data_IF_812602389389
#
_entry.id   IF_812602389389
#
_cell.length_a   1.000
_cell.length_b   1.000
_cell.length_c   1.000
_cell.angle_alpha   90.00
_cell.angle_beta   90.00
_cell.angle_gamma   90.00
#
_symmetry.space_group_name_H-M   'P 1'
#
loop_
_entity.id
_entity.type
_entity.pdbx_description
1 polymer ?
#
# COMPACT_ATOMS: atom_id res chain seq x y z
N UNK A 1 -19.23 -8.01 10.28
CA UNK A 1 -19.62 -8.85 10.78
C UNK A 1 -19.63 -8.74 11.89
N UNK A 2 -21.03 -8.80 13.05
CA UNK A 2 -20.55 -8.01 14.42
C UNK A 2 -21.02 -9.52 15.31
N UNK A 3 -20.04 -9.59 16.45
CA UNK A 3 -19.72 -10.67 17.48
C UNK A 3 -19.97 -9.73 18.61
N UNK A 4 -20.75 -10.67 19.25
CA UNK A 4 -21.41 -10.49 20.64
C UNK A 4 -21.38 -11.96 21.28
N UNK A 5 -20.70 -12.15 23.02
CA UNK A 5 -20.15 -12.76 23.55
C UNK A 5 -19.02 -12.65 24.34
N UNK A 6 -18.88 -14.06 24.98
CA UNK A 6 -17.40 -14.03 25.61
C UNK A 6 -17.01 -15.48 24.96
N UNK A 7 -15.62 -15.72 24.20
CA UNK A 7 -15.00 -16.77 23.52
C UNK A 7 -13.38 -16.77 24.22
N UNK A 8 -13.13 -17.73 24.21
CA UNK A 8 -11.44 -18.24 24.63
C UNK A 8 -10.52 -17.81 23.14
N UNK A 9 -11.16 -18.59 22.08
CA UNK A 9 -10.52 -18.50 21.15
C UNK A 9 -11.25 -17.94 19.94
N UNK A 10 -11.39 -17.36 19.02
CA UNK A 10 -11.84 -16.88 17.51
C UNK A 10 -11.26 -17.40 16.48
N UNK A 11 -11.70 -18.23 15.36
CA UNK A 11 -10.35 -18.53 14.23
C UNK A 11 -11.64 -17.58 12.88
N UNK A 12 -11.18 -17.00 12.35
CA UNK A 12 -12.33 -16.33 11.21
C UNK A 12 -10.97 -16.53 9.98
N UNK A 13 -11.30 -17.41 9.05
CA UNK A 13 -11.15 -17.88 7.53
C UNK A 13 -11.36 -16.90 6.78
N UNK A 14 -10.88 -15.76 6.27
CA UNK A 14 -10.52 -14.90 5.30
C UNK A 14 -10.18 -15.15 3.46
N UNK A 15 -10.47 -16.19 3.36
CA UNK A 15 -10.73 -16.19 1.91
C UNK A 15 -11.54 -15.66 1.20
N UNK A 16 -11.15 -14.61 0.15
CA UNK A 16 -11.93 -13.65 -0.63
C UNK A 16 -11.42 -11.94 -1.25
N UNK A 17 -10.33 -12.21 -2.29
CA UNK A 17 -9.18 -11.46 -2.35
C UNK A 17 -10.33 -10.02 -2.67
N UNK A 18 -9.69 -8.75 -2.04
CA UNK A 18 -9.69 -7.50 -2.77
C UNK A 18 -10.79 -6.38 -1.80
N UNK A 19 -11.63 -7.37 -1.03
CA UNK A 19 -12.80 -6.48 -0.16
C UNK A 19 -12.48 -5.76 1.12
N UNK A 20 -12.66 -4.58 1.43
CA UNK A 20 -12.36 -4.27 2.90
C UNK A 20 -13.72 -5.08 3.63
N UNK A 21 -13.04 -5.49 5.07
CA UNK A 21 -13.73 -6.94 6.04
C UNK A 21 -13.63 -5.39 7.25
N UNK A 22 -14.97 -5.07 8.03
CA UNK A 22 -15.03 -5.08 8.97
C UNK A 22 -16.08 -6.14 10.48
N UNK A 23 -14.88 -5.92 11.15
CA UNK A 23 -15.21 -6.80 12.32
C UNK A 23 -15.60 -6.15 13.24
N UNK A 24 -16.61 -6.08 14.25
CA UNK A 24 -17.23 -5.19 15.03
C UNK A 24 -17.41 -6.29 16.53
N UNK A 25 -16.94 -5.87 17.47
CA UNK A 25 -16.75 -6.69 19.01
C UNK A 25 -17.25 -6.37 19.97
N UNK A 26 -18.75 -6.62 20.65
CA UNK A 26 -19.48 -5.81 21.42
C UNK A 26 -19.17 -6.81 23.31
N UNK A 27 -17.89 -8.07 23.18
CA UNK A 27 -18.09 -9.04 23.99
C UNK A 27 -16.17 -9.14 24.19
N UNK A 28 -15.93 -10.19 25.48
CA UNK A 28 -14.84 -10.44 25.06
C UNK A 28 -14.15 -11.93 24.48
N UNK A 29 -13.16 -11.74 23.48
CA UNK A 29 -12.69 -12.85 22.99
C UNK A 29 -11.31 -12.45 23.29
N UNK A 30 -10.69 -13.85 24.05
CA UNK A 30 -9.29 -14.03 24.70
C UNK A 30 -8.12 -14.16 23.75
N UNK A 31 -8.83 -14.78 22.44
CA UNK A 31 -7.06 -14.90 21.23
C UNK A 31 -8.33 -15.02 19.83
N UNK A 32 -8.15 -14.04 19.16
CA UNK A 32 -8.32 -13.83 17.45
C UNK A 32 -7.61 -14.01 16.79
N UNK A 33 -7.74 -15.43 15.84
CA UNK A 33 -6.79 -15.63 14.97
C UNK A 33 -7.44 -15.01 13.69
N UNK A 34 -6.39 -14.28 12.41
CA UNK A 34 -7.03 -14.30 11.54
C UNK A 34 -6.17 -15.07 10.72
N UNK A 35 -6.78 -15.86 9.55
CA UNK A 35 -5.91 -16.81 8.50
C UNK A 35 -6.83 -16.32 7.25
N UNK A 36 -5.76 -17.02 6.10
CA UNK A 36 -6.29 -16.85 4.27
C UNK A 36 -5.58 -15.90 3.92
N UNK A 37 -5.95 -16.00 2.28
CA UNK A 37 -4.92 -14.94 1.60
C UNK A 37 -6.38 -13.60 0.95
N UNK A 38 -6.25 -12.83 1.61
CA UNK A 38 -6.61 -11.68 2.09
C UNK A 38 -5.86 -10.28 1.52
N UNK A 39 -6.18 -9.11 0.90
CA UNK A 39 -5.76 -8.95 0.19
C UNK A 39 -6.21 -7.17 0.15
N UNK A 40 -6.94 -6.71 1.25
CA UNK A 40 -7.84 -5.44 1.62
C UNK A 40 -7.52 -5.10 2.77
N UNK A 41 -8.27 -3.68 3.67
CA UNK A 41 -8.11 -3.42 4.93
C UNK A 41 -9.20 -4.62 5.56
N UNK A 42 -8.58 -4.99 7.17
CA UNK A 42 -9.20 -5.80 8.07
C UNK A 42 -9.37 -4.54 9.40
N UNK A 43 -10.60 -4.13 9.42
CA UNK A 43 -11.12 -3.04 10.41
C UNK A 43 -11.52 -3.84 11.50
N UNK A 44 -10.99 -3.91 12.72
CA UNK A 44 -11.43 -4.42 13.94
C UNK A 44 -11.81 -3.65 14.50
N UNK A 45 -13.01 -3.61 15.25
CA UNK A 45 -13.81 -1.98 15.75
C UNK A 45 -14.45 -2.84 16.74
N UNK A 46 -15.46 -1.82 17.94
CA UNK A 46 -16.13 -1.80 18.42
C UNK A 46 -16.00 -1.61 20.13
N UNK A 47 -16.65 -2.17 21.05
CA UNK A 47 -16.77 -1.78 22.42
C UNK A 47 -16.21 -3.00 23.51
N UNK A 48 -15.54 -3.98 23.07
CA UNK A 48 -15.30 -5.02 23.53
C UNK A 48 -14.00 -5.02 24.27
N UNK A 49 -13.23 -6.07 24.34
CA UNK A 49 -11.69 -6.76 24.63
C UNK A 49 -11.51 -7.93 23.61
N UNK A 50 -10.79 -7.47 23.20
CA UNK A 50 -9.42 -8.37 22.34
C UNK A 50 -8.33 -8.52 23.26
N UNK A 51 -7.78 -10.16 23.35
CA UNK A 51 -6.87 -10.32 24.28
C UNK A 51 -5.16 -9.91 23.04
N UNK A 52 -5.47 -11.27 22.14
CA UNK A 52 -4.43 -11.53 21.70
C UNK A 52 -4.71 -11.28 19.93
N UNK A 53 -4.39 -10.91 19.21
CA UNK A 53 -4.87 -11.00 17.14
C UNK A 53 -3.60 -11.45 17.05
N UNK A 54 -3.75 -13.17 16.44
CA UNK A 54 -2.51 -13.49 15.83
C UNK A 54 -2.89 -13.56 14.03
N UNK A 55 -2.03 -12.64 13.21
CA UNK A 55 -2.32 -12.72 11.95
C UNK A 55 -1.02 -13.15 11.15
N UNK A 56 -0.58 -14.15 11.94
CA UNK A 56 0.59 -15.29 11.27
C UNK A 56 -0.07 -15.93 10.17
N UNK A 57 -0.97 -16.27 9.88
CA UNK A 57 -1.81 -16.96 8.93
C UNK A 57 -2.02 -16.06 7.76
N UNK A 58 -2.01 -15.24 7.73
CA UNK A 58 -2.55 -14.52 6.64
C UNK A 58 -1.23 -14.11 5.61
N UNK A 59 -1.89 -14.48 4.89
CA UNK A 59 -1.03 -14.57 3.34
C UNK A 59 -1.39 -13.49 2.00
N UNK A 60 -1.41 -12.81 2.26
CA UNK A 60 -1.99 -11.17 1.34
C UNK A 60 -1.75 -10.15 1.45
N UNK A 61 -1.47 -9.44 2.62
CA UNK A 61 -0.79 -8.35 2.74
C UNK A 61 -1.80 -7.28 3.21
N UNK A 62 -2.95 -8.22 4.03
CA UNK A 62 -4.07 -7.56 4.63
C UNK A 62 -3.59 -6.26 6.03
N UNK A 63 -4.25 -5.24 5.89
CA UNK A 63 -3.59 -4.56 6.60
C UNK A 63 -4.71 -4.13 7.95
N UNK A 64 -4.68 -4.03 9.02
CA UNK A 64 -5.41 -4.41 10.44
C UNK A 64 -4.82 -2.96 10.82
N UNK A 65 -6.50 -2.23 11.05
CA UNK A 65 -6.62 -0.98 11.75
C UNK A 65 -7.94 -1.19 12.89
N UNK A 66 -7.26 -0.83 14.10
CA UNK A 66 -7.87 -1.40 15.50
C UNK A 66 -8.17 0.44 15.50
N UNK A 67 -9.78 0.49 15.60
CA UNK A 67 -10.31 1.44 15.91
C UNK A 67 -11.64 1.27 17.16
N UNK A 68 -12.19 2.53 17.60
CA UNK A 68 -13.52 2.03 18.81
C UNK A 68 -13.04 2.21 20.34
N UNK A 69 -13.75 2.19 21.41
CA UNK A 69 -13.57 1.61 22.81
C UNK A 69 -12.94 0.41 22.50
N UNK A 70 -12.30 -0.67 21.61
CA UNK A 70 -11.53 -1.84 21.83
C UNK A 70 -10.62 -1.65 22.49
N UNK A 71 -10.62 -2.68 23.44
CA UNK A 71 -9.30 -2.91 24.40
C UNK A 71 -8.52 -4.24 23.83
N UNK A 72 -7.55 -3.63 22.93
CA UNK A 72 -6.41 -5.08 22.63
C UNK A 72 -5.21 -4.86 23.25
N UNK A 73 -4.55 -6.27 23.71
CA UNK A 73 -3.90 -6.18 24.62
C UNK A 73 -2.80 -6.61 23.51
N UNK A 74 -2.21 -7.34 22.46
CA UNK A 74 -1.24 -7.73 21.70
C UNK A 74 -1.81 -8.03 20.30
N UNK A 75 -1.04 -7.21 19.33
CA UNK A 75 -1.43 -8.34 17.89
C UNK A 75 0.29 -8.65 17.63
N UNK A 76 0.20 -10.27 16.92
CA UNK A 76 1.18 -10.87 17.07
C UNK A 76 2.49 -10.76 17.91
N UNK A 77 1.52 -11.14 19.17
CA UNK A 77 2.70 -11.02 20.59
C UNK A 77 3.35 -9.29 20.68
N UNK A 78 3.33 -8.58 20.07
CA UNK A 78 3.40 -6.93 20.30
C UNK A 78 2.47 -6.22 21.01
N UNK A 79 2.85 -5.41 21.92
CA UNK A 79 1.72 -4.38 22.40
C UNK A 79 0.94 -3.65 21.16
N UNK A 80 -0.23 -4.13 21.04
CA UNK A 80 -1.68 -2.77 20.43
C UNK A 80 -1.92 -2.30 20.66
N UNK A 81 -1.38 -1.30 21.55
CA UNK A 81 -1.58 0.39 22.11
C UNK A 81 -0.83 1.14 20.81
N UNK A 82 0.27 0.34 20.02
CA UNK A 82 1.16 0.92 18.45
C UNK A 82 0.11 1.13 17.28
N UNK A 83 -1.13 0.23 17.66
CA UNK A 83 -1.98 -0.21 16.23
C UNK A 83 -3.60 1.04 16.55
N UNK A 84 -3.72 1.21 17.81
CA UNK A 84 -4.45 1.86 17.98
C UNK A 84 -4.91 3.31 17.96
N UNK A 85 -5.70 3.57 16.62
CA UNK A 85 -6.47 5.06 16.66
C UNK A 85 -6.96 5.71 18.50
N UNK A 86 -6.07 7.13 18.47
CA UNK A 86 -6.48 7.91 19.97
C UNK A 86 -8.14 8.47 19.03
N UNK A 87 -9.27 8.16 19.79
CA UNK A 87 -10.44 9.11 19.76
C UNK A 87 -9.71 10.38 20.76
N UNK A 88 -9.95 11.46 20.13
CA UNK A 88 -10.34 12.75 20.92
C UNK A 88 -11.23 12.70 22.44
N UNK A 89 -10.97 12.44 23.45
CA UNK A 89 -11.61 12.16 24.52
C UNK A 89 -12.44 13.93 24.95
N UNK A 90 -13.82 13.64 25.01
CA UNK A 90 -14.58 14.76 25.06
C UNK A 90 -14.44 15.66 26.46
N UNK A 91 -14.13 16.80 26.25
CA UNK A 91 -13.63 17.78 27.76
C UNK A 91 -15.36 17.74 28.11
N UNK A 92 -15.59 17.03 29.68
CA UNK A 92 -16.78 17.24 30.46
C UNK A 92 -16.50 18.57 31.04
N UNK A 93 -17.41 19.33 31.59
CA UNK A 93 -17.25 20.78 31.79
C UNK A 93 -16.59 20.67 33.27
N UNK A 94 -15.86 21.81 33.44
CA UNK A 94 -14.68 22.31 34.54
C UNK A 94 -16.01 23.13 35.71
N UNK A 95 -15.66 22.46 36.67
CA UNK A 95 -15.74 23.19 38.09
C UNK A 95 -14.77 24.16 38.71
N UNK A 96 -14.85 25.70 38.51
CA UNK A 96 -14.21 26.49 39.31
C UNK A 96 -13.22 26.26 40.38
N UNK A 97 -11.86 25.98 40.38
CA UNK A 97 -11.17 26.30 42.34
C UNK A 97 -9.45 27.28 41.69
N UNK A 98 -10.29 28.11 42.59
CA UNK A 98 -8.66 28.78 43.15
C UNK A 98 -7.20 29.02 42.36
N UNK A 99 -6.62 30.06 42.05
CA UNK A 99 -5.39 30.51 41.76
C UNK A 99 -3.84 29.71 42.10
N UNK A 100 -3.39 28.74 41.22
CA UNK A 100 -2.26 28.64 41.11
C UNK A 100 -0.92 29.06 41.51
N UNK A 101 -0.10 28.53 42.02
CA UNK A 101 1.45 29.19 41.92
C UNK A 101 2.35 29.23 40.79
N UNK A 102 3.42 29.68 40.60
CA UNK A 102 3.97 30.19 39.95
C UNK A 102 4.46 28.48 38.89
N UNK A 103 4.13 27.57 38.11
CA UNK A 103 4.41 26.22 37.57
C UNK A 103 5.97 26.43 37.07
N UNK A 104 7.12 25.91 37.58
CA UNK A 104 8.45 25.75 37.20
C UNK A 104 8.16 25.30 35.99
N UNK A 105 8.36 25.51 34.74
CA UNK A 105 8.75 25.01 33.51
C UNK A 105 8.78 23.58 33.48
N UNK A 106 7.87 22.75 32.81
CA UNK A 106 8.19 21.26 32.81
C UNK A 106 8.92 20.76 31.88
N UNK A 107 10.20 19.67 32.86
CA UNK A 107 11.56 19.35 31.88
C UNK A 107 10.87 18.88 30.48
N UNK A 108 12.06 19.40 29.90
CA UNK A 108 11.43 18.92 28.34
C UNK A 108 11.19 17.40 28.44
N UNK A 109 10.34 16.93 27.38
CA UNK A 109 10.13 15.76 27.24
C UNK A 109 11.53 15.34 27.19
N UNK A 110 11.52 13.90 27.20
CA UNK A 110 12.48 12.80 27.01
C UNK A 110 12.30 11.80 26.14
N UNK A 111 12.34 12.09 24.93
CA UNK A 111 12.38 11.68 23.39
C UNK A 111 13.04 10.18 23.26
N UNK A 112 12.43 9.39 22.98
CA UNK A 112 12.74 7.81 22.62
C UNK A 112 12.61 7.37 21.12
N UNK A 113 12.74 8.25 19.78
CA UNK A 113 12.09 7.95 18.82
C UNK A 113 12.99 6.51 18.32
N UNK A 114 11.63 5.49 17.84
CA UNK A 114 11.85 4.33 17.33
C UNK A 114 10.89 4.42 16.10
N UNK A 115 11.74 3.02 14.87
CA UNK A 115 10.74 2.62 13.96
C UNK A 115 10.45 1.41 14.69
N UNK A 116 8.91 1.30 14.55
CA UNK A 116 8.47 -0.24 15.52
C UNK A 116 8.20 -1.13 14.08
N UNK A 117 7.66 -0.39 13.01
CA UNK A 117 7.59 -1.76 12.13
C UNK A 117 7.33 -0.88 10.22
N UNK A 118 7.49 -1.57 9.70
CA UNK A 118 7.50 -1.03 8.05
C UNK A 118 6.79 -2.11 7.17
N UNK A 119 5.40 -1.75 7.01
CA UNK A 119 4.52 -3.07 5.96
C UNK A 119 4.82 -1.92 4.32
N UNK A 120 4.40 -2.43 3.50
CA UNK A 120 5.17 -2.86 1.81
C UNK A 120 3.88 -3.41 1.01
N UNK A 121 3.67 -2.46 0.32
CA UNK A 121 2.88 -2.88 -0.99
C UNK A 121 4.14 -2.96 -2.29
N UNK A 122 3.76 -3.89 -3.04
CA UNK A 122 5.39 -4.00 -3.82
C UNK A 122 4.80 -3.79 -5.34
N UNK A 123 5.50 -3.35 -6.13
CA UNK A 123 4.92 -2.77 -7.68
C UNK A 123 6.23 -3.32 -8.10
N UNK A 124 6.07 -3.29 -9.60
CA UNK A 124 7.20 -3.68 -10.40
C UNK A 124 8.46 -2.56 -10.16
N UNK A 125 8.40 -1.11 -10.28
CA UNK A 125 9.05 -0.30 -10.27
C UNK A 125 8.94 1.03 -9.23
N UNK A 126 8.01 0.38 -8.41
CA UNK A 126 7.88 1.17 -6.99
C UNK A 126 8.15 0.36 -5.95
N UNK A 127 7.95 0.81 -4.89
CA UNK A 127 7.13 0.60 -3.38
C UNK A 127 6.65 1.36 -2.60
N UNK A 128 5.42 0.78 -2.21
CA UNK A 128 4.59 2.14 -0.99
C UNK A 128 4.84 1.31 0.36
N UNK A 129 4.90 2.11 1.33
CA UNK A 129 5.69 1.85 2.38
C UNK A 129 4.45 2.52 3.71
N UNK A 130 4.43 2.18 5.05
CA UNK A 130 3.56 2.50 5.71
C UNK A 130 4.70 2.38 6.92
N UNK A 131 5.13 3.37 7.14
CA UNK A 131 6.29 3.16 8.77
C UNK A 131 5.76 3.90 9.84
N UNK A 132 5.37 2.77 10.72
CA UNK A 132 5.19 3.19 12.40
C UNK A 132 6.08 3.95 12.93
N UNK A 133 6.31 4.68 13.84
CA UNK A 133 7.29 5.14 14.55
C UNK A 133 6.71 6.14 15.86
N UNK A 134 7.48 5.76 16.79
CA UNK A 134 7.26 6.66 18.17
C UNK A 134 8.13 7.63 18.06
N UNK A 135 7.83 8.60 19.35
CA UNK A 135 8.45 9.94 19.21
C UNK A 135 8.97 10.55 18.19
N UNK A 136 8.87 10.33 16.61
CA UNK A 136 9.42 10.60 15.69
C UNK A 136 8.16 11.81 15.03
N UNK A 137 8.87 12.89 14.45
CA UNK A 137 8.67 14.08 13.57
C UNK A 137 9.10 13.57 12.12
N UNK A 138 9.88 13.13 11.83
CA UNK A 138 11.01 12.69 10.48
C UNK A 138 11.35 11.22 10.96
N UNK A 139 11.45 10.67 9.49
CA UNK A 139 12.11 9.29 8.82
C UNK A 139 12.85 9.84 7.98
N UNK A 140 14.22 9.26 8.07
CA UNK A 140 15.00 9.16 6.39
C UNK A 140 15.14 7.68 6.03
N UNK A 141 15.60 7.72 5.14
CA UNK A 141 15.33 6.27 4.10
C UNK A 141 16.23 5.90 2.62
N UNK A 142 16.19 5.03 3.07
CA UNK A 142 17.08 4.77 1.73
C UNK A 142 16.80 3.58 1.23
N UNK A 143 16.30 2.79 0.24
CA UNK A 143 16.33 1.63 -0.48
C UNK A 143 17.70 1.13 -1.32
N UNK A 144 17.51 -0.02 -1.13
CA UNK A 144 19.66 -0.56 -1.88
C UNK A 144 19.24 -2.04 -2.01
N UNK A 145 19.50 -2.06 -3.16
CA UNK A 145 19.45 -3.61 -4.19
C UNK A 145 20.63 -4.60 -2.61
N UNK A 146 19.54 -5.48 -2.57
CA UNK A 146 20.39 -6.85 -1.69
C UNK A 146 21.71 -7.07 -2.55
N UNK A 147 22.86 -7.15 -1.32
CA UNK A 147 24.27 -7.64 -1.87
C UNK A 147 24.86 -5.91 -2.16
N UNK A 148 24.06 -5.13 -2.45
CA UNK A 148 24.98 -3.71 -2.50
C UNK A 148 25.35 -3.42 -0.57
N UNK A 149 26.15 -2.30 -0.69
CA UNK A 149 26.84 -1.70 0.69
C UNK A 149 25.55 -0.62 1.07
N UNK A 150 24.29 -0.85 1.98
CA UNK A 150 23.85 0.12 2.76
C UNK A 150 24.94 0.69 3.85
N UNK A 151 23.69 2.40 4.49
CA UNK A 151 24.24 2.41 5.53
C UNK A 151 24.67 1.88 6.77
N UNK A 152 25.19 2.19 7.11
CA UNK A 152 26.22 1.66 8.36
C UNK A 152 25.69 2.25 9.73
N UNK A 153 24.94 3.15 9.59
CA UNK A 153 24.43 3.63 10.82
C UNK A 153 23.58 4.44 10.72
N UNK A 154 22.54 5.34 11.42
CA UNK A 154 20.93 6.16 11.69
C UNK A 154 21.50 7.24 11.07
N UNK A 155 23.07 7.93 11.62
CA UNK A 155 23.94 9.39 11.17
C UNK A 155 24.16 8.87 9.91
N UNK A 156 24.44 8.05 9.50
CA UNK A 156 25.14 7.64 8.02
C UNK A 156 24.29 7.78 6.77
N UNK A 157 22.93 7.17 7.54
CA UNK A 157 21.68 7.43 6.92
C UNK A 157 21.01 8.94 6.51
N UNK A 158 21.55 9.33 7.95
CA UNK A 158 20.65 10.85 7.77
C UNK A 158 21.67 11.89 6.48
N UNK A 159 23.02 11.42 6.98
CA UNK A 159 24.12 12.05 6.22
C UNK A 159 23.85 11.78 4.82
N UNK A 160 23.57 10.84 3.99
CA UNK A 160 23.15 10.26 2.84
C UNK A 160 21.88 10.51 2.17
N UNK A 161 21.12 11.26 2.86
CA UNK A 161 19.69 11.36 2.67
C UNK A 161 19.86 12.99 1.98
N UNK A 162 20.58 13.59 2.90
CA UNK A 162 21.18 15.13 3.53
C UNK A 162 22.03 15.65 1.85
N UNK A 163 22.78 14.23 1.44
CA UNK A 163 23.96 14.49 0.50
C UNK A 163 23.08 14.31 -1.24
N UNK A 164 22.08 13.17 -0.95
CA UNK A 164 21.46 12.87 -2.13
C UNK A 164 20.73 14.09 -2.96
N UNK A 165 20.79 13.73 -4.17
CA UNK A 165 19.71 14.15 -5.00
C UNK A 165 18.50 13.43 -4.50
N UNK A 166 17.37 14.12 -3.85
CA UNK A 166 15.93 13.11 -3.71
C UNK A 166 14.88 13.02 -4.82
N UNK A 167 15.74 13.42 -5.97
CA UNK A 167 14.68 13.58 -7.29
C UNK A 167 14.90 11.53 -8.01
N UNK A 168 16.32 11.01 -7.25
CA UNK A 168 16.32 9.75 -7.94
C UNK A 168 15.33 8.98 -7.04
N UNK A 169 14.38 8.99 -5.68
CA UNK A 169 13.56 8.17 -5.37
C UNK A 169 13.04 6.97 -4.87
N UNK A 170 14.67 6.52 -4.67
CA UNK A 170 15.65 5.41 -3.87
C UNK A 170 14.87 5.95 -2.61
N UNK A 171 16.03 7.05 -2.21
CA UNK A 171 16.37 7.69 -0.95
C UNK A 171 15.39 8.90 -0.74
N UNK A 172 14.83 9.38 0.94
CA UNK A 172 14.10 10.92 0.79
C UNK A 172 14.18 10.33 2.33
N UNK A 173 13.35 11.64 2.23
CA UNK A 173 12.83 12.24 3.94
C UNK A 173 11.55 12.06 4.13
N UNK A 174 10.83 11.89 5.77
CA UNK A 174 9.15 11.92 5.38
C UNK A 174 8.87 12.22 6.57
N UNK A 175 7.89 13.31 6.61
CA UNK A 175 7.27 13.60 8.29
C UNK A 175 6.39 12.89 9.12
N UNK A 176 6.30 12.46 9.94
CA UNK A 176 5.66 11.77 10.38
C UNK A 176 4.17 12.07 11.34
N UNK A 177 2.94 11.85 11.09
CA UNK A 177 1.97 12.50 11.11
C UNK A 177 1.07 11.20 11.91
N UNK A 178 0.81 11.46 13.31
CA UNK A 178 -0.27 10.98 14.09
C UNK A 178 0.94 9.23 14.00
N UNK A 179 2.14 9.35 14.59
CA UNK A 179 2.38 7.89 14.68
C UNK A 179 3.49 7.46 13.57
N UNK A 180 2.78 7.87 12.13
CA UNK A 180 3.12 6.79 11.00
C UNK A 180 3.69 7.95 10.10
N UNK A 181 4.59 7.01 9.21
CA UNK A 181 4.80 8.21 8.02
C UNK A 181 4.58 7.01 6.29
N UNK A 182 4.08 7.95 5.22
CA UNK A 182 3.67 6.74 4.60
C UNK A 182 4.57 7.41 3.53
N UNK A 183 5.82 6.61 2.52
CA UNK A 183 6.46 6.88 1.82
C UNK A 183 6.34 6.31 0.44
N UNK A 184 6.97 6.60 -0.80
CA UNK A 184 6.86 5.90 -2.43
C UNK A 184 8.35 5.82 -2.14
N UNK A 185 8.68 4.85 -2.07
CA UNK A 185 10.17 4.74 -2.97
C UNK A 185 10.10 4.10 -4.46
N UNK A 186 10.47 4.65 -5.57
CA UNK A 186 10.26 4.54 -6.96
C UNK A 186 11.79 4.30 -7.50
N UNK A 187 11.92 4.57 -8.76
CA UNK A 187 13.12 3.85 -9.70
C UNK A 187 13.82 2.10 -9.41
N UNK A 188 12.48 1.80 -8.97
CA UNK A 188 13.26 0.72 -8.47
C UNK A 188 13.08 -0.70 -9.63
N UNK A 189 13.56 -1.74 -9.48
CA UNK A 189 13.94 -2.67 -10.40
C UNK A 189 13.13 -3.84 -10.56
N UNK A 190 12.34 -4.31 -11.18
CA UNK A 190 11.13 -5.34 -11.56
C UNK A 190 11.50 -6.58 -10.80
N UNK A 191 11.26 -7.46 -9.87
CA UNK A 191 11.76 -8.75 -9.85
C UNK A 191 12.87 -8.88 -9.39
N UNK A 192 13.22 -7.91 -8.26
CA UNK A 192 14.82 -7.59 -7.54
C UNK A 192 14.25 -7.49 -6.20
N UNK A 193 15.69 -8.03 -5.17
CA UNK A 193 14.99 -8.21 -4.04
C UNK A 193 16.34 -6.66 -3.31
N UNK A 194 15.73 -6.11 -2.51
CA UNK A 194 15.85 -4.83 -2.01
C UNK A 194 15.60 -5.06 -0.22
N UNK A 195 16.45 -4.12 0.47
CA UNK A 195 16.56 -3.91 1.83
C UNK A 195 16.50 -2.23 2.26
N UNK A 196 14.98 -1.71 2.32
CA UNK A 196 14.56 -0.51 2.92
C UNK A 196 15.50 -0.62 4.28
N UNK A 197 16.33 0.55 4.40
CA UNK A 197 16.54 1.56 5.86
C UNK A 197 16.64 2.54 6.08
N UNK A 198 15.90 2.82 7.73
CA UNK A 198 15.14 3.58 8.07
C UNK A 198 15.61 4.43 9.46
N UNK A 199 15.75 5.45 9.63
CA UNK A 199 16.21 5.86 11.24
C UNK A 199 14.53 7.13 11.12
N UNK A 200 14.26 7.31 12.54
CA UNK A 200 13.33 8.28 13.25
C UNK A 200 14.15 9.47 13.83
N UNK A 201 13.50 10.29 13.77
CA UNK A 201 14.41 11.40 14.19
C UNK A 201 13.13 12.04 15.21
N UNK A 202 13.36 12.41 16.25
CA UNK A 202 12.98 13.32 17.43
C UNK A 202 13.01 14.82 17.45
N UNK A 203 11.59 15.43 17.69
CA UNK A 203 11.98 17.14 17.82
C UNK A 203 13.49 17.76 18.23
N UNK A 204 13.93 17.11 19.29
CA UNK A 204 15.26 17.79 19.55
C UNK A 204 16.29 16.86 18.89
N UNK A 205 16.18 16.55 17.92
CA UNK A 205 17.50 15.91 17.10
C UNK A 205 17.55 14.53 17.72
N UNK A 206 17.41 13.73 18.47
CA UNK A 206 18.06 12.63 18.70
C UNK A 206 17.53 11.63 17.56
N UNK A 207 18.53 10.57 17.10
CA UNK A 207 17.76 9.61 16.40
C UNK A 207 17.59 8.15 16.76
N UNK A 208 16.41 7.15 16.32
CA UNK A 208 16.75 5.85 16.36
C UNK A 208 17.70 5.09 15.74
N UNK A 209 17.89 4.09 16.82
CA UNK A 209 18.52 2.65 15.86
C UNK A 209 18.28 2.93 14.61
N UNK A 210 19.40 2.13 13.41
CA UNK A 210 19.03 1.82 12.18
C UNK A 210 18.00 0.68 11.97
N UNK A 211 16.51 1.08 11.60
CA UNK A 211 15.51 0.04 11.08
C UNK A 211 15.66 -0.22 9.59
N UNK A 212 15.62 -1.96 9.31
CA UNK A 212 16.13 -2.93 8.20
C UNK A 212 14.89 -3.39 7.95
N UNK A 213 14.07 -3.60 6.38
CA UNK A 213 13.49 -3.88 6.08
C UNK A 213 13.48 -4.79 4.72
N UNK A 214 14.20 -6.19 4.35
CA UNK A 214 13.78 -6.61 3.26
C UNK A 214 12.63 -6.89 2.44
N UNK A 215 12.52 -6.55 1.21
CA UNK A 215 11.21 -6.54 0.46
C UNK A 215 11.72 -6.88 -1.14
N UNK A 216 10.88 -7.27 -1.86
CA UNK A 216 11.23 -7.43 -3.61
C UNK A 216 9.90 -6.72 -4.30
N UNK A 217 10.40 -6.62 -4.97
CA UNK A 217 9.72 -5.69 -6.21
C UNK A 217 8.75 -6.89 -7.14
N UNK A 218 7.45 -6.68 -7.68
CA UNK A 218 7.02 -7.09 -8.19
C UNK A 218 7.76 -7.64 -9.91
N UNK A 219 6.80 -8.85 -10.78
CA UNK A 219 7.09 -7.93 -11.52
C UNK A 219 5.87 -7.23 -12.67
N UNK A 220 6.42 -6.95 -13.89
CA UNK A 220 5.49 -5.98 -14.20
C UNK A 220 4.12 -6.94 -15.45
N UNK A 221 3.16 -6.30 -14.66
CA UNK A 221 1.96 -6.73 -15.34
C UNK A 221 0.60 -5.56 -15.75
N UNK A 222 -0.34 -6.18 -16.25
CA UNK A 222 -1.37 -5.07 -15.99
C UNK A 222 -2.15 -6.19 -14.68
N UNK A 223 -2.93 -5.26 -14.07
CA UNK A 223 -3.32 -5.60 -12.69
C UNK A 223 -4.93 -5.93 -13.06
N UNK A 224 -5.47 -4.64 -13.71
CA UNK A 224 -7.27 -4.64 -13.90
C UNK A 224 -7.61 -4.06 -15.35
N UNK A 225 -8.34 -4.24 -15.93
CA UNK A 225 -8.88 -3.81 -16.87
C UNK A 225 -10.79 -3.78 -17.09
N UNK A 226 -10.94 -2.58 -17.47
CA UNK A 226 -12.13 -2.49 -17.65
C UNK A 226 -12.95 -2.05 -18.87
N UNK A 227 -13.61 -1.54 -19.19
CA UNK A 227 -14.65 -0.38 -20.43
C UNK A 227 -15.56 0.45 -19.97
N UNK A 228 -16.15 0.96 -20.34
CA UNK A 228 -17.22 2.07 -20.34
C UNK A 228 -17.44 2.45 -21.50
N UNK A 229 -18.94 2.20 -21.96
CA UNK A 229 -19.98 2.73 -23.15
C UNK A 229 -20.12 4.28 -22.70
N UNK A 230 -19.59 5.15 -23.21
CA UNK A 230 -19.80 6.48 -22.68
C UNK A 230 -21.61 6.87 -23.16
N UNK A 231 -21.71 6.45 -24.72
CA UNK A 231 -22.87 6.84 -25.39
C UNK A 231 -23.24 5.45 -25.77
N UNK A 232 -24.34 4.68 -24.77
CA UNK A 232 -25.17 3.64 -25.06
C UNK A 232 -25.60 3.49 -26.79
N UNK A 233 -25.57 4.43 -27.48
CA UNK A 233 -25.60 4.58 -29.16
C UNK A 233 -24.59 5.50 -29.93
N UNK A 234 -23.52 5.33 -29.24
CA UNK A 234 -22.08 5.73 -29.88
C UNK A 234 -21.52 4.81 -30.06
N UNK A 235 -20.76 5.02 -30.87
CA UNK A 235 -19.23 3.51 -31.19
C UNK A 235 -18.14 3.86 -30.78
N UNK A 236 -18.41 4.55 -29.42
CA UNK A 236 -17.02 4.50 -28.85
C UNK A 236 -17.17 3.92 -27.70
N UNK A 237 -16.15 3.14 -26.96
CA UNK A 237 -15.51 2.25 -26.07
C UNK A 237 -14.55 2.83 -25.27
N UNK A 238 -14.35 3.36 -23.78
CA UNK A 238 -13.42 3.75 -23.00
C UNK A 238 -13.10 2.62 -22.56
N UNK A 239 -11.73 2.43 -22.49
CA UNK A 239 -10.84 1.30 -21.90
C UNK A 239 -10.15 1.98 -20.64
N UNK A 240 -10.19 1.29 -19.54
CA UNK A 240 -9.04 1.93 -18.47
C UNK A 240 -8.27 0.39 -18.41
N UNK A 241 -7.35 1.09 -18.24
CA UNK A 241 -5.76 -0.19 -18.01
C UNK A 241 -5.12 0.06 -16.69
N UNK A 242 -4.83 -0.58 -15.79
CA UNK A 242 -4.22 -0.17 -14.68
C UNK A 242 -3.12 -1.45 -15.13
N UNK A 243 -1.91 -0.90 -14.27
CA UNK A 243 -0.71 -1.46 -14.47
C UNK A 243 -0.09 -1.70 -12.81
N UNK A 244 0.88 -2.68 -12.36
CA UNK A 244 1.90 -2.12 -11.10
C UNK A 244 2.42 -1.39 -11.49
N UNK A 245 2.76 -0.47 -12.40
CA UNK A 245 4.19 0.29 -12.52
C UNK A 245 3.66 1.79 -12.53
N UNK A 246 4.54 2.54 -12.47
CA UNK A 246 4.78 4.23 -12.50
C UNK A 246 5.79 4.70 -13.43
N UNK A 247 6.33 3.72 -14.32
CA UNK A 247 7.34 4.32 -15.30
C UNK A 247 6.50 4.56 -16.74
N UNK A 248 7.21 4.79 -17.48
CA UNK A 248 7.06 4.77 -19.31
C UNK A 248 6.57 3.66 -19.68
N UNK A 249 5.19 3.11 -19.60
CA UNK A 249 4.83 1.85 -20.60
C UNK A 249 4.46 2.46 -21.52
N UNK A 250 4.44 1.63 -22.86
CA UNK A 250 3.34 1.86 -24.05
C UNK A 250 2.15 0.56 -23.74
N UNK A 251 1.14 1.27 -24.30
CA UNK A 251 0.12 0.29 -24.32
C UNK A 251 -0.15 -0.23 -26.12
N UNK A 252 -0.39 -1.43 -25.71
CA UNK A 252 -0.88 -1.46 -27.37
C UNK A 252 -2.20 -2.35 -27.15
N UNK A 253 -3.31 -2.36 -27.39
CA UNK A 253 -4.34 -2.98 -28.10
C UNK A 253 -4.75 -3.61 -29.35
N UNK A 254 -5.58 -4.99 -29.43
CA UNK A 254 -6.48 -5.01 -30.63
C UNK A 254 -7.68 -5.79 -30.55
N UNK A 255 -8.60 -4.75 -31.39
CA UNK A 255 -9.67 -5.75 -31.46
C UNK A 255 -10.17 -6.69 -31.96
N UNK A 256 -10.67 -7.64 -32.36
CA UNK A 256 -10.98 -9.12 -32.70
C UNK A 256 -12.76 -9.24 -32.52
N UNK A 257 -13.32 -9.74 -33.78
CA UNK A 257 -14.34 -10.66 -33.78
C UNK A 257 -14.17 -12.24 -34.03
N UNK A 258 -12.99 -12.66 -33.97
CA UNK A 258 -12.71 -14.12 -33.25
C UNK A 258 -12.54 -13.78 -31.49
N UNK A 259 -13.60 -14.75 -31.41
CA UNK A 259 -13.92 -15.09 -30.04
C UNK A 259 -13.35 -16.47 -29.34
N UNK A 260 -12.75 -16.90 -30.37
CA UNK A 260 -12.00 -17.81 -29.61
C UNK A 260 -10.71 -17.83 -29.93
N UNK A 261 -9.74 -16.88 -31.08
CA UNK A 261 -8.42 -16.76 -31.10
C UNK A 261 -7.70 -16.35 -29.35
N UNK A 262 -6.70 -17.42 -29.28
CA UNK A 262 -5.64 -16.91 -28.32
C UNK A 262 -4.33 -16.17 -28.90
N UNK A 263 -3.97 -15.19 -28.08
CA UNK A 263 -2.99 -14.14 -28.44
C UNK A 263 -1.92 -14.53 -27.27
N UNK A 264 -0.68 -15.08 -27.62
CA UNK A 264 0.52 -14.82 -27.17
C UNK A 264 1.43 -13.20 -27.19
N UNK A 265 2.21 -12.97 -25.96
CA UNK A 265 2.78 -11.68 -26.07
C UNK A 265 3.61 -11.14 -27.44
N UNK A 266 4.16 -12.33 -27.80
CA UNK A 266 5.02 -12.12 -28.80
C UNK A 266 3.99 -11.70 -30.60
N UNK A 267 2.57 -12.34 -30.44
CA UNK A 267 1.94 -11.65 -31.60
C UNK A 267 1.77 -10.34 -31.65
N UNK A 268 1.94 -9.20 -30.31
CA UNK A 268 1.71 -7.99 -30.21
C UNK A 268 2.85 -7.39 -31.25
N UNK A 269 4.20 -7.43 -31.43
CA UNK A 269 5.09 -6.49 -31.95
C UNK A 269 5.34 -7.12 -33.71
N UNK A 270 4.78 -8.22 -34.05
CA UNK A 270 4.63 -8.80 -35.08
C UNK A 270 3.25 -8.44 -36.03
N UNK A 271 2.16 -8.28 -35.47
CA UNK A 271 0.73 -8.36 -36.34
C UNK A 271 0.96 -6.71 -36.24
N UNK A 272 0.10 -6.31 -37.67
CA UNK A 272 -0.57 -4.97 -38.17
C UNK A 272 -1.65 -4.67 -37.07
N UNK A 273 -2.43 -5.49 -36.89
CA UNK A 273 -3.46 -4.99 -35.77
C UNK A 273 -3.59 -4.34 -34.66
N UNK A 274 -2.50 -4.71 -33.87
CA UNK A 274 -2.05 -3.70 -32.97
C UNK A 274 -2.06 -2.77 -32.86
N UNK A 275 -2.85 -1.82 -32.11
CA UNK A 275 -2.62 -0.32 -31.80
C UNK A 275 -1.60 0.28 -31.40
N UNK A 276 -0.48 0.80 -31.18
CA UNK A 276 0.43 1.23 -30.12
C UNK A 276 -0.75 3.13 -29.80
N UNK A 277 -1.14 2.79 -28.83
CA UNK A 277 -2.45 3.93 -28.66
C UNK A 277 -1.79 4.70 -27.52
N UNK A 278 -0.58 5.21 -27.00
CA UNK A 278 -0.14 6.08 -25.53
C UNK A 278 0.59 5.75 -24.44
N UNK A 279 1.09 6.53 -24.17
CA UNK A 279 2.37 6.27 -22.97
C UNK A 279 2.16 6.95 -21.78
N UNK A 280 1.89 5.89 -21.04
CA UNK A 280 1.67 6.90 -19.34
C UNK A 280 2.34 8.14 -19.10
N UNK A 281 1.29 8.56 -19.10
CA UNK A 281 1.99 10.40 -18.37
C UNK A 281 2.43 10.17 -16.44
N UNK A 282 3.43 10.28 -16.41
CA UNK A 282 4.58 10.04 -15.47
C UNK A 282 4.21 10.75 -14.34
N UNK A 283 3.37 11.87 -14.69
CA UNK A 283 3.14 13.14 -13.41
C UNK A 283 1.83 12.80 -12.59
N UNK A 284 0.75 11.86 -13.12
CA UNK A 284 -0.17 11.11 -12.11
C UNK A 284 -0.25 10.70 -11.06
N UNK A 285 1.13 10.04 -10.91
CA UNK A 285 1.44 8.95 -9.76
C UNK A 285 0.44 7.91 -9.37
N UNK A 286 -0.26 7.81 -10.84
CA UNK A 286 -1.22 6.71 -10.69
C UNK A 286 -0.82 5.69 -11.92
N UNK A 287 -0.44 3.89 -11.76
CA UNK A 287 -0.34 2.97 -12.47
C UNK A 287 -1.54 3.09 -13.40
N UNK A 288 -2.43 4.15 -14.06
CA UNK A 288 -3.51 3.69 -14.82
C UNK A 288 -3.46 4.47 -16.31
N UNK A 289 -4.11 4.15 -17.09
CA UNK A 289 -3.91 3.90 -18.37
C UNK A 289 -5.47 4.48 -19.44
N UNK A 290 -5.86 5.78 -19.51
CA UNK A 290 -7.33 5.35 -20.56
C UNK A 290 -7.19 5.91 -22.20
N UNK A 291 -7.93 4.39 -22.80
CA UNK A 291 -7.88 5.14 -24.17
C UNK A 291 -8.98 4.61 -24.42
N UNK A 292 -9.93 5.75 -25.99
CA UNK A 292 -10.79 5.18 -26.70
C UNK A 292 -10.72 4.53 -27.53
N UNK A 293 -10.92 3.41 -27.74
CA UNK A 293 -11.84 2.39 -29.38
C UNK A 293 -13.08 3.34 -29.64
N UNK A 294 -13.00 3.41 -31.02
CA UNK A 294 -13.30 4.47 -32.27
C UNK A 294 -14.07 3.29 -32.87
N UNK A 295 -15.32 3.18 -33.98
CA UNK A 295 -16.36 2.35 -34.96
C UNK A 295 -16.76 0.92 -34.24
N UNK A 296 -16.80 1.11 -33.11
CA UNK A 296 -17.68 -0.11 -32.99
C UNK A 296 -19.23 -0.92 -33.46
N UNK A 297 -19.58 -1.74 -33.83
CA UNK A 297 -20.55 -1.62 -34.69
C UNK A 297 -21.41 -2.20 -33.43
N UNK A 298 -22.36 -1.45 -33.46
CA UNK A 298 -23.83 -2.02 -32.78
C UNK A 298 -24.31 -3.58 -32.85
N UNK A 299 -24.31 -4.20 -31.48
CA UNK A 299 -24.65 -5.26 -31.56
C UNK A 299 -23.28 -6.55 -32.10
N UNK A 300 -22.73 -6.34 -32.02
CA UNK A 300 -21.40 -6.98 -32.75
C UNK A 300 -20.61 -7.32 -31.46
N UNK A 301 -20.38 -8.34 -30.94
CA UNK A 301 -19.39 -8.95 -29.76
C UNK A 301 -17.82 -9.13 -30.19
N UNK A 302 -16.64 -8.26 -29.53
CA UNK A 302 -16.05 -7.93 -30.02
C UNK A 302 -15.20 -8.34 -28.47
N UNK A 303 -13.50 -8.89 -28.37
CA UNK A 303 -12.35 -9.39 -28.06
C UNK A 303 -11.57 -8.12 -27.88
N UNK A 304 -11.25 -7.44 -26.76
CA UNK A 304 -10.29 -6.65 -26.40
C UNK A 304 -8.98 -7.24 -26.10
N UNK A 305 -8.12 -7.03 -26.75
CA UNK A 305 -6.90 -7.67 -26.35
C UNK A 305 -6.03 -6.63 -25.95
N UNK A 306 -5.51 -7.02 -24.67
CA UNK A 306 -3.96 -5.32 -24.27
C UNK A 306 -2.96 -6.00 -23.88
N UNK A 307 -2.02 -5.32 -24.07
CA UNK A 307 -0.59 -5.83 -23.51
C UNK A 307 -0.02 -4.17 -23.19
N UNK A 308 1.15 -4.31 -22.02
CA UNK A 308 1.90 -3.50 -22.04
C UNK A 308 3.31 -3.57 -22.42
N UNK A 309 3.99 -2.74 -22.62
CA UNK A 309 5.12 -2.73 -22.89
C UNK A 309 6.44 -1.72 -22.00
N UNK A 310 7.19 -1.92 -21.15
CA UNK A 310 8.17 -1.48 -20.00
C UNK A 310 8.99 -0.86 -20.92
N UNK A 311 9.90 -0.31 -20.29
CA UNK A 311 11.05 0.84 -20.89
C UNK A 311 12.07 -0.16 -20.95
N UNK A 312 12.37 -1.62 -20.85
CA UNK A 312 13.42 -2.43 -20.99
C UNK A 312 12.84 -3.31 -22.58
N UNK A 313 11.56 -3.20 -23.02
CA UNK A 313 10.93 -3.80 -23.93
C UNK A 313 10.08 -5.00 -23.98
N UNK A 314 10.16 -5.32 -22.63
CA UNK A 314 9.48 -6.36 -22.01
C UNK A 314 8.00 -6.01 -21.72
N UNK A 315 7.09 -7.05 -22.49
CA UNK A 315 5.69 -7.13 -22.73
C UNK A 315 5.47 -8.12 -21.16
N UNK A 316 3.86 -7.25 -21.28
CA UNK A 316 2.97 -7.98 -19.97
C UNK A 316 2.41 -9.05 -21.35
N UNK A 317 2.14 -9.98 -20.39
CA UNK A 317 1.12 -11.02 -20.83
C UNK A 317 -0.92 -10.14 -21.22
N UNK A 318 -1.06 -10.84 -22.31
CA UNK A 318 -2.25 -10.05 -23.12
C UNK A 318 -3.30 -10.69 -22.16
N UNK A 319 -4.07 -9.47 -21.87
CA UNK A 319 -5.29 -9.39 -21.02
C UNK A 319 -6.51 -9.48 -22.21
N UNK A 320 -7.32 -10.46 -22.29
CA UNK A 320 -8.33 -10.40 -23.40
C UNK A 320 -9.57 -10.03 -21.98
N UNK A 321 -10.44 -9.16 -22.93
CA UNK A 321 -11.47 -8.75 -22.51
C UNK A 321 -12.94 -8.99 -23.27
N UNK A 322 -14.32 -9.26 -23.03
CA UNK A 322 -15.05 -9.16 -23.39
C UNK A 322 -16.11 -8.00 -23.46
N UNK A 323 -16.21 -7.32 -24.95
CA UNK A 323 -17.17 -6.58 -25.18
C UNK A 323 -18.13 -7.11 -25.95
N UNK A 324 -19.55 -6.93 -24.72
CA UNK A 324 -20.69 -7.28 -25.01
C UNK A 324 -22.07 -6.13 -25.43
#
# INVERSE_FOLDING_TARGET
>A
MSIDGQADSLTLNLDTQTADIRLKFNGIVQNLMLSGNHRANIAVTGNGTVGNIDTSQLTGNANLILSGQLNVKTVNNGPASLLQMSVPSASGPSTPSAPSSPSTPSAPPDYNPSVVNAVYEANADFVKFRIDATDAVKIYYTAVETGKSGPGSAERLKEWVEESDLSDGTTGESAVTGGFANITVTNLVESTDYVLYITAEAPDGKLSDLYRKSFATDEFRIISSSYNIPDPDGDEVEVTVRLNALGDAWLYWALTTDLTSSFDSNDVKTREDFVKCGKFLKDSGTAEAVFNINNIAPGTRYRLLVAAEDRKDKLSDVFVLPLE
#
